data_IF_958050824321
#
_entry.id   IF_958050824321
#
_cell.length_a   1.000
_cell.length_b   1.000
_cell.length_c   1.000
_cell.angle_alpha   90.00
_cell.angle_beta   90.00
_cell.angle_gamma   90.00
#
_symmetry.space_group_name_H-M   'P 1'
#
loop_
_entity.id
_entity.type
_entity.pdbx_description
1 polymer ?
#
# COMPACT_ATOMS: atom_id res chain seq x y z
N UNK A 1 -1.53 22.21 -69.56
CA UNK A 1 -0.31 22.22 -68.57
C UNK A 1 -0.50 21.67 -67.43
N UNK A 2 0.63 21.04 -66.87
CA UNK A 2 -0.17 19.98 -65.88
C UNK A 2 0.33 20.90 -64.56
N UNK A 3 -0.42 20.78 -63.58
CA UNK A 3 -0.27 21.36 -62.37
C UNK A 3 0.19 20.00 -61.59
N UNK A 4 1.28 19.96 -60.73
CA UNK A 4 1.91 19.02 -60.10
C UNK A 4 1.43 19.48 -58.42
N UNK A 5 0.28 18.88 -57.87
CA UNK A 5 -0.35 19.19 -56.48
C UNK A 5 0.81 18.55 -55.77
N UNK A 6 1.35 19.02 -54.59
CA UNK A 6 2.02 17.88 -53.57
C UNK A 6 1.39 16.79 -52.57
N UNK A 7 1.03 16.35 -52.23
CA UNK A 7 0.48 15.90 -51.20
C UNK A 7 1.20 16.17 -50.33
N UNK A 8 0.74 16.60 -49.18
CA UNK A 8 1.41 16.80 -48.03
C UNK A 8 1.14 15.60 -47.23
N UNK A 9 1.89 14.70 -46.82
CA UNK A 9 1.50 13.57 -45.91
C UNK A 9 1.63 13.95 -44.93
N UNK A 10 0.66 14.45 -43.78
CA UNK A 10 0.44 14.54 -42.94
C UNK A 10 0.63 13.34 -41.91
N UNK A 11 1.98 13.63 -40.84
CA UNK A 11 2.72 12.99 -40.15
C UNK A 11 1.88 13.07 -38.98
N UNK A 12 0.86 12.05 -38.75
CA UNK A 12 0.14 11.78 -37.12
C UNK A 12 1.35 11.24 -36.35
N UNK A 13 1.72 12.40 -35.78
CA UNK A 13 2.88 11.60 -34.10
C UNK A 13 1.89 11.16 -33.21
N UNK A 14 1.57 9.81 -32.83
CA UNK A 14 1.00 9.26 -32.08
C UNK A 14 1.74 9.65 -30.60
N UNK A 15 1.41 10.52 -30.00
CA UNK A 15 1.76 10.39 -28.52
C UNK A 15 1.83 9.66 -27.60
N UNK A 16 2.43 8.83 -27.84
CA UNK A 16 2.19 7.77 -26.78
C UNK A 16 2.35 8.72 -25.61
N UNK A 17 0.94 8.38 -24.54
CA UNK A 17 1.15 8.83 -23.20
C UNK A 17 1.29 7.54 -22.44
N UNK A 18 3.01 8.00 -22.24
CA UNK A 18 2.77 7.10 -21.20
C UNK A 18 2.56 7.39 -19.94
N UNK A 19 1.43 6.37 -19.56
CA UNK A 19 0.70 6.24 -18.21
C UNK A 19 1.95 5.89 -17.41
N UNK A 20 2.37 6.98 -16.77
CA UNK A 20 3.37 6.66 -15.19
C UNK A 20 2.40 6.19 -14.72
N UNK A 21 3.06 4.78 -14.49
CA UNK A 21 1.76 4.55 -12.70
C UNK A 21 2.32 5.24 -11.76
N UNK A 22 1.41 5.98 -11.55
CA UNK A 22 1.50 7.25 -10.19
C UNK A 22 1.17 5.95 -8.97
N UNK A 23 2.14 5.59 -8.18
CA UNK A 23 1.60 5.02 -6.72
C UNK A 23 0.65 5.13 -5.88
N UNK A 24 -0.36 4.38 -5.96
CA UNK A 24 -1.43 4.88 -5.45
C UNK A 24 -1.52 5.08 -3.94
N UNK A 25 -0.65 5.42 -3.49
CA UNK A 25 -0.29 5.96 -2.33
C UNK A 25 0.68 6.87 -1.99
N UNK A 26 0.93 7.41 -1.28
CA UNK A 26 1.68 8.09 -0.33
C UNK A 26 2.49 7.89 0.98
N UNK A 27 3.80 7.29 0.45
CA UNK A 27 4.61 6.18 1.94
C UNK A 27 4.81 6.98 2.71
N UNK A 28 5.13 8.63 2.54
CA UNK A 28 5.61 9.48 3.29
C UNK A 28 4.19 9.50 4.62
N UNK A 29 3.21 9.78 3.94
CA UNK A 29 2.32 9.91 4.87
C UNK A 29 1.52 8.39 5.25
N UNK A 30 1.79 7.42 4.66
CA UNK A 30 1.54 5.84 5.43
C UNK A 30 2.60 5.99 6.16
N UNK A 31 3.56 6.35 6.47
CA UNK A 31 4.62 5.66 7.51
C UNK A 31 4.28 7.25 8.78
N UNK A 32 4.13 7.92 8.13
CA UNK A 32 3.74 9.08 9.56
C UNK A 32 2.26 8.57 10.14
N UNK A 33 1.70 7.98 9.30
CA UNK A 33 -0.10 7.32 10.23
C UNK A 33 0.58 6.13 11.30
N UNK A 34 1.23 5.28 10.46
CA UNK A 34 1.71 4.00 11.04
C UNK A 34 2.35 4.16 12.52
N UNK A 35 3.08 5.67 12.37
CA UNK A 35 3.80 5.63 13.71
C UNK A 35 3.13 6.89 14.62
N UNK A 36 2.25 7.59 14.12
CA UNK A 36 1.18 7.85 15.34
C UNK A 36 0.03 6.87 15.49
N UNK A 37 -0.19 6.20 14.89
CA UNK A 37 -1.11 5.15 15.36
C UNK A 37 -0.35 3.97 16.09
N UNK A 38 1.24 4.24 16.77
CA UNK A 38 1.60 3.23 17.64
C UNK A 38 1.71 2.23 16.56
N UNK A 39 1.71 1.43 15.53
CA UNK A 39 2.06 0.30 14.87
C UNK A 39 3.44 0.49 15.00
N UNK A 40 4.41 1.25 14.90
CA UNK A 40 6.04 1.07 14.78
C UNK A 40 6.52 1.16 16.24
N UNK A 41 5.59 0.97 17.20
CA UNK A 41 6.36 0.15 18.88
C UNK A 41 6.38 -1.07 18.63
N UNK A 42 5.26 -2.23 18.00
CA UNK A 42 5.33 -3.52 17.73
C UNK A 42 6.20 -4.22 16.22
N UNK A 43 5.89 -3.26 15.27
CA UNK A 43 6.33 -3.67 14.18
C UNK A 43 7.47 -2.84 13.46
N UNK A 44 8.54 -3.43 12.49
CA UNK A 44 9.21 -2.35 12.16
C UNK A 44 9.08 -2.29 10.47
N UNK A 45 9.50 -1.32 9.81
CA UNK A 45 9.06 -2.04 8.57
C UNK A 45 9.50 -3.04 7.72
N UNK A 46 10.80 -3.29 7.86
CA UNK A 46 11.36 -4.65 7.21
C UNK A 46 12.21 -5.43 8.24
N UNK A 47 12.19 -5.57 9.37
CA UNK A 47 12.17 -6.26 10.52
C UNK A 47 11.77 -6.83 11.77
N UNK A 48 12.22 -8.06 12.02
CA UNK A 48 11.27 -8.32 13.21
C UNK A 48 11.76 -7.36 14.51
N UNK A 49 10.38 -7.02 15.20
CA UNK A 49 10.77 -6.90 16.58
C UNK A 49 9.89 -7.46 17.59
N UNK A 50 8.93 -7.23 18.51
CA UNK A 50 7.97 -7.93 19.49
C UNK A 50 6.85 -8.56 18.13
N UNK A 51 6.62 -8.22 17.13
CA UNK A 51 6.08 -8.10 15.99
C UNK A 51 6.32 -8.77 14.17
N UNK A 52 5.85 -9.31 13.58
CA UNK A 52 6.42 -9.45 12.38
C UNK A 52 6.38 -8.51 11.64
N UNK A 53 7.72 -7.94 10.65
CA UNK A 53 7.65 -6.67 10.32
C UNK A 53 6.83 -6.94 9.16
N UNK A 54 6.43 -5.74 8.69
CA UNK A 54 5.61 -5.07 7.61
C UNK A 54 5.39 -5.54 6.60
N UNK A 55 6.78 -5.61 6.24
CA UNK A 55 7.13 -6.69 4.62
C UNK A 55 6.64 -7.89 5.06
N UNK A 56 7.18 -8.41 5.65
CA UNK A 56 6.80 -9.80 6.18
C UNK A 56 5.08 -10.10 6.31
N UNK A 57 4.07 -9.49 6.90
CA UNK A 57 2.84 -9.33 6.66
C UNK A 57 2.56 -9.30 5.02
N UNK A 58 3.03 -8.23 4.65
CA UNK A 58 2.41 -7.98 3.25
C UNK A 58 3.00 -9.40 2.44
N UNK A 59 3.96 -9.83 2.55
CA UNK A 59 4.25 -11.43 1.73
C UNK A 59 3.41 -11.98 2.08
N UNK A 60 3.11 -12.48 3.39
CA UNK A 60 2.20 -13.56 3.81
C UNK A 60 0.48 -13.21 3.18
N UNK A 61 0.44 -11.79 2.77
CA UNK A 61 -0.97 -11.67 2.15
C UNK A 61 -0.59 -11.29 0.72
N UNK A 62 0.33 -11.52 0.10
CA UNK A 62 0.75 -11.49 -1.28
C UNK A 62 -0.56 -12.74 -2.16
N UNK A 63 -0.94 -12.41 -3.47
CA UNK A 63 -1.67 -13.08 -4.01
C UNK A 63 -3.19 -13.34 -3.67
N UNK A 64 -3.16 -13.00 -2.31
CA UNK A 64 -4.85 -13.54 -1.36
C UNK A 64 -5.95 -12.38 -2.05
N UNK A 65 -6.77 -12.77 -2.48
CA UNK A 65 -7.84 -11.91 -3.01
C UNK A 65 -8.29 -11.06 -1.74
N UNK A 66 -8.94 -11.82 -0.29
CA UNK A 66 -9.05 -10.55 0.59
C UNK A 66 -7.97 -10.14 1.17
N UNK A 67 -6.70 -9.65 0.91
CA UNK A 67 -5.74 -9.34 1.33
C UNK A 67 -5.74 -7.61 1.69
N UNK A 68 -6.79 -7.00 1.44
CA UNK A 68 -6.84 -5.72 1.78
C UNK A 68 -8.37 -5.91 2.82
N UNK A 69 -8.85 -6.57 2.78
CA UNK A 69 -10.23 -6.68 4.03
C UNK A 69 -9.30 -7.42 4.84
N UNK A 70 -8.93 -8.28 5.02
CA UNK A 70 -7.99 -9.19 5.99
C UNK A 70 -6.66 -7.98 6.58
N UNK A 71 -6.02 -7.37 5.96
CA UNK A 71 -5.27 -5.95 6.85
C UNK A 71 -6.17 -5.24 7.62
N UNK A 72 -7.17 -4.49 6.39
CA UNK A 72 -8.45 -4.02 7.23
C UNK A 72 -8.74 -4.28 8.69
N UNK A 73 -9.43 -6.02 8.84
CA UNK A 73 -9.81 -6.28 9.85
C UNK A 73 -9.03 -6.31 10.86
N UNK A 74 -7.59 -6.58 10.79
CA UNK A 74 -6.50 -6.61 11.95
C UNK A 74 -6.40 -5.19 12.39
N UNK A 75 -6.66 -4.23 11.62
CA UNK A 75 -6.08 -2.47 12.04
C UNK A 75 -7.57 -2.36 12.76
N UNK A 76 -8.68 -2.97 12.93
CA UNK A 76 -10.46 -2.48 13.25
C UNK A 76 -10.83 -3.02 14.28
N UNK A 77 -10.73 -4.30 14.52
CA UNK A 77 -11.14 -5.78 15.19
C UNK A 77 -10.59 -5.66 16.39
N UNK A 78 -9.52 -5.11 17.21
CA UNK A 78 -8.93 -5.87 18.52
C UNK A 78 -8.95 -7.00 18.49
N UNK A 79 -8.72 -7.87 17.67
CA UNK A 79 -8.30 -8.72 17.56
C UNK A 79 -7.27 -9.43 18.67
N UNK A 80 -7.40 -10.99 19.47
CA UNK A 80 -6.39 -11.22 20.00
C UNK A 80 -5.28 -11.81 19.21
N UNK A 81 -4.31 -11.40 19.27
CA UNK A 81 -2.17 -11.37 18.94
C UNK A 81 -1.74 -12.33 19.87
N UNK A 82 -0.75 -12.95 19.22
CA UNK A 82 -0.10 -14.39 20.13
C UNK A 82 1.41 -13.76 19.78
N UNK A 83 1.86 -13.62 21.14
CA UNK A 83 3.46 -13.04 20.63
C UNK A 83 4.40 -14.50 20.98
N UNK A 84 5.44 -14.24 20.51
CA UNK A 84 6.38 -15.50 20.77
C UNK A 84 7.00 -15.89 21.77
N UNK A 85 6.66 -14.97 22.99
CA UNK A 85 6.77 -15.75 24.41
C UNK A 85 5.42 -16.31 24.81
N UNK A 86 4.24 -16.53 24.24
CA UNK A 86 3.03 -16.93 24.57
C UNK A 86 2.32 -16.12 24.85
N UNK A 87 2.19 -14.85 25.21
CA UNK A 87 1.65 -13.71 25.75
C UNK A 87 0.38 -13.42 24.51
N UNK A 88 -0.84 -13.11 25.13
CA UNK A 88 -1.59 -13.01 24.41
C UNK A 88 -2.18 -11.15 24.69
N UNK A 89 -2.25 -10.44 23.69
CA UNK A 89 -2.63 -8.98 23.77
C UNK A 89 -3.86 -8.53 22.78
N UNK A 90 -4.72 -8.01 23.20
CA UNK A 90 -5.57 -7.23 22.00
C UNK A 90 -4.75 -5.98 21.01
N UNK A 91 -5.17 -6.49 19.51
CA UNK A 91 -4.20 -5.72 18.69
C UNK A 91 -5.13 -4.34 19.05
N UNK A 92 -4.09 -3.43 19.01
CA UNK A 92 -4.36 -1.91 18.70
C UNK A 92 -5.31 -1.71 17.55
N UNK A 93 -6.79 -1.18 18.06
CA UNK A 93 -7.27 -0.32 17.02
C UNK A 93 -6.91 0.43 16.37
N UNK A 94 -7.19 1.31 15.26
CA UNK A 94 -6.83 2.49 14.57
C UNK A 94 -7.89 3.85 15.27
N UNK A 95 -6.91 4.45 15.35
CA UNK A 95 -7.76 5.58 16.22
C UNK A 95 -8.46 7.19 15.29
N UNK A 96 -8.17 6.56 14.02
CA UNK A 96 -8.49 7.54 12.80
C UNK A 96 -9.86 7.16 12.09
N UNK A 97 -10.56 8.05 12.23
CA UNK A 97 -11.79 7.73 11.01
C UNK A 97 -11.62 7.97 9.71
N UNK A 98 -10.56 8.51 8.82
CA UNK A 98 -10.27 8.64 7.85
C UNK A 98 -10.09 7.77 6.88
N UNK A 99 -11.16 7.41 6.41
CA UNK A 99 -11.28 6.29 5.22
C UNK A 99 -9.97 6.21 4.18
N UNK A 100 -9.65 7.64 4.22
CA UNK A 100 -8.85 7.58 2.59
C UNK A 100 -7.45 7.42 3.27
N UNK A 101 -7.05 8.02 4.04
CA UNK A 101 -5.76 7.63 5.21
C UNK A 101 -5.68 6.77 5.52
N UNK A 102 -6.81 5.95 5.97
CA UNK A 102 -6.48 4.37 6.54
C UNK A 102 -6.24 3.49 4.85
N UNK A 103 -7.05 3.53 3.97
CA UNK A 103 -6.69 2.98 2.39
C UNK A 103 -5.17 3.61 2.15
N UNK A 104 -4.66 4.60 2.12
CA UNK A 104 -3.38 5.24 1.77
C UNK A 104 -2.15 4.13 2.80
N UNK A 105 -2.44 3.91 4.22
CA UNK A 105 -1.52 2.97 4.93
C UNK A 105 -1.51 1.62 4.28
N UNK A 106 -2.69 1.07 4.29
CA UNK A 106 -3.15 0.02 3.58
C UNK A 106 -2.19 -0.76 2.62
N UNK A 107 -2.77 0.11 1.34
CA UNK A 107 -2.32 0.11 0.40
C UNK A 107 -0.73 0.19 0.33
N UNK A 108 0.12 1.03 1.00
CA UNK A 108 1.41 1.13 1.04
C UNK A 108 2.04 -0.25 1.94
N UNK A 109 1.34 -0.67 2.95
CA UNK A 109 2.13 -1.94 3.76
C UNK A 109 1.88 -3.02 2.98
N UNK A 110 0.58 -3.26 1.92
CA UNK A 110 0.20 -4.57 0.86
C UNK A 110 1.65 -4.01 0.05
N UNK A 111 1.97 -3.02 -0.53
CA UNK A 111 2.79 -2.67 -1.31
C UNK A 111 4.90 -3.14 -0.97
N UNK A 112 5.16 -3.29 0.30
CA UNK A 112 6.07 -3.87 0.93
C UNK A 112 6.72 -5.06 0.89
N UNK A 113 5.97 -6.13 0.69
CA UNK A 113 6.09 -7.55 0.33
C UNK A 113 6.52 -8.24 -1.68
N UNK A 114 6.70 -7.05 -2.44
CA UNK A 114 6.68 -7.30 -3.59
C UNK A 114 7.91 -7.94 -4.13
#
# INVERSE_FOLDING_TARGET
>A
FRVITPLISGLCASGLLLSANALAFDADEAQALAKKEGCLKCHAVDKKKEAKSLTEISKSLKGKADAEAKLLHHLTSGEMVKFDDGKEEEHKVIKTKDKAAIKNMTDWILSLGK
#
